data_IF_491337428346
#
_entry.id   IF_491337428346
#
_cell.length_a   1.000
_cell.length_b   1.000
_cell.length_c   1.000
_cell.angle_alpha   90.00
_cell.angle_beta   90.00
_cell.angle_gamma   90.00
#
_symmetry.space_group_name_H-M   'P 1'
#
loop_
_entity.id
_entity.type
_entity.pdbx_description
1 polymer ?
#
# COMPACT_ATOMS: atom_id res chain seq x y z
N UNK A 1 6.43 17.65 -22.86
CA UNK A 1 5.90 17.00 -21.99
C UNK A 1 5.04 15.82 -22.50
N UNK A 2 5.57 14.59 -22.51
CA UNK A 2 4.99 13.55 -22.95
C UNK A 2 3.80 13.29 -22.03
N UNK A 3 2.31 13.39 -22.58
CA UNK A 3 0.97 12.59 -21.88
C UNK A 3 1.72 10.92 -21.89
N UNK A 4 1.71 10.49 -20.68
CA UNK A 4 1.69 9.02 -20.42
C UNK A 4 0.21 9.07 -19.75
N UNK A 5 0.09 8.72 -20.85
CA UNK A 5 -1.67 7.71 -20.76
C UNK A 5 -1.66 6.46 -19.80
N UNK A 6 -2.54 6.34 -18.64
CA UNK A 6 -2.65 5.09 -17.78
C UNK A 6 -2.80 4.02 -18.81
N UNK A 7 -2.44 2.74 -18.86
CA UNK A 7 -3.13 2.08 -19.72
C UNK A 7 -3.62 0.81 -18.47
N UNK A 8 -3.28 0.36 -17.19
CA UNK A 8 -3.88 -0.19 -16.04
C UNK A 8 -3.10 -0.20 -15.04
N UNK A 9 -4.31 -0.22 -13.90
CA UNK A 9 -3.85 -0.25 -12.77
C UNK A 9 -4.13 -1.51 -12.06
N UNK A 10 -3.69 -1.51 -10.72
CA UNK A 10 -3.70 -2.66 -9.48
C UNK A 10 -3.82 -4.21 -10.50
N UNK A 11 -4.49 -4.95 -10.37
CA UNK A 11 -3.70 -6.47 -10.69
C UNK A 11 -3.23 -6.63 -12.12
N UNK A 12 -4.09 -5.64 -13.00
CA UNK A 12 -3.72 -5.71 -14.74
C UNK A 12 -2.13 -5.28 -14.65
N UNK A 13 -1.79 -3.95 -13.85
CA UNK A 13 -0.61 -3.74 -13.75
C UNK A 13 0.30 -4.60 -13.16
N UNK A 14 0.24 -5.22 -12.33
CA UNK A 14 0.56 -5.81 -11.57
C UNK A 14 1.28 -7.18 -12.50
N UNK A 15 0.20 -7.65 -13.01
CA UNK A 15 0.76 -8.68 -14.43
C UNK A 15 1.53 -8.18 -15.63
N UNK A 16 1.36 -7.24 -16.12
CA UNK A 16 2.01 -6.25 -16.71
C UNK A 16 4.21 -6.14 -16.47
N UNK A 17 4.17 -6.21 -15.24
CA UNK A 17 5.53 -5.88 -14.44
C UNK A 17 6.80 -6.65 -15.24
N UNK A 18 7.90 -6.37 -16.18
CA UNK A 18 8.39 -7.58 -16.34
C UNK A 18 8.26 -7.81 -18.10
N UNK A 19 6.60 -7.56 -18.54
CA UNK A 19 6.54 -8.11 -19.84
C UNK A 19 6.00 -7.00 -20.46
N UNK A 20 6.58 -6.02 -20.31
CA UNK A 20 5.56 -4.40 -21.09
C UNK A 20 6.72 -3.94 -22.73
N UNK A 21 6.47 -4.14 -23.48
CA UNK A 21 7.49 -3.21 -24.62
C UNK A 21 7.72 -1.84 -24.28
N UNK A 22 9.04 -1.57 -25.08
CA UNK A 22 9.90 -0.58 -24.25
C UNK A 22 9.49 0.96 -24.07
N UNK A 23 8.45 1.04 -24.92
CA UNK A 23 6.82 2.03 -24.79
C UNK A 23 6.01 2.00 -23.51
N UNK A 24 5.89 0.79 -23.18
CA UNK A 24 4.74 0.81 -21.30
C UNK A 24 5.87 1.15 -20.22
N UNK A 25 6.10 1.74 -19.54
CA UNK A 25 6.36 1.32 -18.43
C UNK A 25 5.68 0.91 -16.90
N UNK A 26 5.65 0.26 -16.87
CA UNK A 26 4.93 -0.62 -14.91
C UNK A 26 5.92 -0.45 -13.94
N UNK A 27 5.03 0.95 -13.37
CA UNK A 27 5.50 1.39 -12.22
C UNK A 27 4.81 1.04 -10.66
N UNK A 28 5.49 0.79 -10.00
CA UNK A 28 5.20 0.66 -8.70
C UNK A 28 5.55 1.99 -7.64
N UNK A 29 4.18 2.60 -7.79
CA UNK A 29 4.33 4.16 -6.90
C UNK A 29 4.75 4.22 -5.36
N UNK A 30 4.63 2.93 -4.72
CA UNK A 30 5.02 3.04 -3.55
C UNK A 30 6.15 1.65 -3.18
N UNK A 31 6.81 1.44 -2.37
CA UNK A 31 8.05 0.86 -1.83
C UNK A 31 8.45 0.98 -0.71
N UNK A 32 8.53 -0.10 0.15
CA UNK A 32 8.59 -0.55 1.49
C UNK A 32 7.50 0.18 2.48
N UNK A 33 6.15 0.54 2.21
CA UNK A 33 5.05 0.43 2.95
C UNK A 33 5.14 2.30 2.30
N UNK A 34 5.69 2.93 1.78
CA UNK A 34 6.36 4.46 1.80
C UNK A 34 5.90 4.90 -0.05
N UNK A 35 5.57 6.19 0.18
CA UNK A 35 5.01 6.63 -1.31
C UNK A 35 6.70 6.92 -1.87
N UNK A 36 6.85 6.08 -2.99
CA UNK A 36 8.19 6.68 -3.86
C UNK A 36 8.09 7.59 -5.33
N UNK A 37 6.89 7.47 -5.72
CA UNK A 37 6.21 8.65 -6.57
C UNK A 37 5.18 9.16 -6.62
N UNK A 38 4.93 10.12 -5.83
CA UNK A 38 3.82 11.05 -5.55
C UNK A 38 3.07 11.39 -6.96
N UNK A 39 3.59 11.43 -7.81
CA UNK A 39 2.33 11.78 -8.94
C UNK A 39 2.14 10.75 -9.30
N UNK A 40 2.64 9.62 -9.42
CA UNK A 40 2.12 8.08 -10.03
C UNK A 40 1.27 7.69 -8.80
N UNK A 41 1.54 7.84 -7.69
CA UNK A 41 0.42 7.56 -6.17
C UNK A 41 -1.11 8.60 -6.38
N UNK A 42 -0.82 9.78 -6.94
CA UNK A 42 -2.01 10.21 -6.43
C UNK A 42 -2.50 10.23 -8.25
N UNK A 43 -2.30 10.02 -9.47
CA UNK A 43 -3.22 9.59 -10.23
C UNK A 43 -3.64 7.74 -10.35
N UNK A 44 -3.13 7.06 -9.40
CA UNK A 44 -3.43 5.79 -8.75
C UNK A 44 -4.71 6.10 -7.56
N UNK A 45 -4.38 6.68 -7.19
CA UNK A 45 -5.42 7.02 -6.15
C UNK A 45 -7.10 7.51 -6.70
N UNK A 46 -6.61 8.30 -7.90
CA UNK A 46 -7.83 9.19 -8.61
C UNK A 46 -8.28 8.75 -8.94
N UNK A 47 -7.75 7.45 -9.67
CA UNK A 47 -8.10 6.49 -10.20
C UNK A 47 -9.63 5.85 -9.73
N UNK A 48 -8.62 4.80 -8.68
CA UNK A 48 -9.90 4.32 -7.51
C UNK A 48 -10.92 5.02 -7.31
N UNK A 49 -11.01 6.78 -6.81
CA UNK A 49 -12.05 7.36 -6.41
C UNK A 49 -12.74 7.37 -7.51
N UNK A 50 -12.67 7.38 -8.83
CA UNK A 50 -13.23 7.86 -10.22
C UNK A 50 -13.52 6.06 -10.23
N UNK A 51 -13.53 5.39 -9.68
CA UNK A 51 -13.96 3.86 -10.65
C UNK A 51 -14.75 3.46 -9.28
N UNK A 52 -14.78 4.20 -8.41
CA UNK A 52 -16.09 3.81 -6.99
C UNK A 52 -16.69 4.22 -7.41
N UNK A 53 -16.64 6.09 -8.18
CA UNK A 53 -17.86 6.79 -7.59
C UNK A 53 -18.37 6.73 -9.30
N UNK A 54 -19.91 6.43 -9.34
CA UNK A 54 -20.45 6.76 -10.33
C UNK A 54 -20.75 7.82 -11.35
N UNK A 55 -21.29 9.29 -9.94
CA UNK A 55 -21.21 10.41 -10.53
C UNK A 55 -19.56 10.88 -10.47
N UNK A 56 -18.71 10.70 -11.42
CA UNK A 56 -17.49 11.70 -11.66
C UNK A 56 -16.99 13.15 -11.27
N UNK A 57 -18.11 14.03 -11.67
CA UNK A 57 -17.56 14.91 -11.40
C UNK A 57 -17.91 16.18 -10.09
N UNK A 58 -18.72 15.52 -9.37
CA UNK A 58 -19.03 16.08 -8.60
C UNK A 58 -18.72 15.22 -7.14
N UNK A 59 -18.37 14.12 -7.10
CA UNK A 59 -18.06 13.38 -5.87
C UNK A 59 -16.76 13.73 -5.35
N UNK A 60 -16.77 14.54 -4.43
CA UNK A 60 -15.25 14.67 -3.17
C UNK A 60 -15.51 14.01 -2.08
N UNK A 61 -15.02 12.47 -2.48
CA UNK A 61 -15.41 11.33 -0.91
C UNK A 61 -14.32 11.94 0.20
N UNK A 62 -14.70 11.62 1.21
CA UNK A 62 -14.05 11.27 2.77
C UNK A 62 -13.53 9.78 1.93
N UNK A 63 -12.20 9.69 2.25
CA UNK A 63 -11.50 8.52 2.45
C UNK A 63 -10.47 8.23 3.73
N UNK A 64 -10.33 7.10 3.94
CA UNK A 64 -9.47 6.37 4.84
C UNK A 64 -8.31 5.66 4.03
N UNK A 65 -7.12 6.07 4.41
CA UNK A 65 -6.31 5.77 3.87
C UNK A 65 -5.00 4.72 5.02
N UNK A 66 -4.96 3.90 4.90
CA UNK A 66 -4.13 2.86 5.98
C UNK A 66 -2.48 3.22 5.42
N UNK A 67 -1.69 3.29 6.76
CA UNK A 67 -0.42 3.47 6.18
C UNK A 67 0.41 2.27 7.58
N UNK A 68 1.47 2.11 7.27
CA UNK A 68 2.60 1.17 8.30
C UNK A 68 2.44 1.73 9.39
N UNK A 69 3.03 0.91 10.96
CA UNK A 69 2.67 1.70 11.92
C UNK A 69 4.18 2.34 12.00
N UNK A 70 4.24 3.46 12.22
CA UNK A 70 6.19 4.47 12.72
C UNK A 70 6.39 5.37 11.20
N UNK A 71 5.54 5.34 10.54
CA UNK A 71 5.68 6.37 9.72
C UNK A 71 6.25 7.23 9.90
N UNK A 72 7.03 8.46 9.31
CA UNK A 72 7.31 9.79 9.72
C UNK A 72 5.51 10.48 9.57
N UNK A 73 6.39 11.79 10.26
CA UNK A 73 5.46 12.89 10.20
C UNK A 73 5.50 13.69 8.16
N UNK A 74 6.97 13.54 7.61
CA UNK A 74 6.93 13.95 6.57
C UNK A 74 6.05 12.57 5.85
N UNK A 75 5.92 11.48 5.60
CA UNK A 75 5.39 10.54 4.93
C UNK A 75 4.12 10.68 5.42
N UNK A 76 4.04 10.90 6.42
CA UNK A 76 1.70 10.76 6.90
C UNK A 76 1.00 12.40 5.82
N UNK A 77 2.25 13.09 6.15
CA UNK A 77 1.58 14.52 5.14
C UNK A 77 1.59 14.14 3.35
N UNK A 78 2.88 13.45 3.28
CA UNK A 78 2.16 13.33 1.97
C UNK A 78 1.11 12.56 1.27
N UNK A 79 1.16 11.47 2.33
CA UNK A 79 -0.17 10.24 2.03
C UNK A 79 -1.50 11.36 1.88
N UNK A 80 -1.63 12.12 2.87
CA UNK A 80 -2.59 13.37 3.14
C UNK A 80 -2.80 14.10 1.69
N UNK A 81 -1.93 14.66 1.39
CA UNK A 81 -1.48 15.47 0.27
C UNK A 81 -1.64 14.64 -1.02
N UNK A 82 -1.15 13.55 -1.21
CA UNK A 82 -1.99 13.17 -2.33
C UNK A 82 -3.05 12.50 -2.54
N UNK A 83 -3.83 11.85 -1.35
CA UNK A 83 -5.26 12.00 -1.79
C UNK A 83 -6.16 13.31 -1.49
N UNK A 84 -5.70 14.04 -1.12
CA UNK A 84 -6.19 15.65 -1.28
C UNK A 84 -5.89 15.86 -2.70
N UNK A 85 -5.06 15.78 -3.83
CA UNK A 85 -4.64 15.66 -4.90
C UNK A 85 -5.43 14.91 -5.53
N UNK A 86 -5.78 14.04 -5.22
CA UNK A 86 -6.70 12.72 -6.06
C UNK A 86 -8.07 13.29 -5.67
N UNK A 87 -8.83 14.45 -5.42
CA UNK A 87 -9.51 14.95 -5.30
C UNK A 87 -10.89 14.74 -4.40
N UNK A 88 -9.74 13.94 -2.86
CA UNK A 88 -10.68 14.15 -1.84
C UNK A 88 -11.02 14.81 -0.97
N UNK A 89 -12.80 15.41 0.18
CA UNK A 89 -12.91 16.73 1.01
C UNK A 89 -11.91 15.99 1.97
N UNK A 90 -11.79 14.77 2.04
CA UNK A 90 -11.20 14.82 3.65
C UNK A 90 -11.21 13.61 3.68
N UNK A 91 -9.20 13.09 4.26
CA UNK A 91 -8.21 12.32 4.69
C UNK A 91 -8.26 11.92 5.50
N UNK A 92 -8.36 10.97 5.70
CA UNK A 92 -8.17 10.18 7.53
C UNK A 92 -7.15 9.10 7.29
N UNK A 93 -6.76 8.72 8.12
CA UNK A 93 -5.26 8.07 7.94
C UNK A 93 -5.69 6.70 9.22
N UNK A 94 -5.68 5.99 9.13
CA UNK A 94 -5.78 4.40 10.08
C UNK A 94 -4.03 3.83 9.71
N UNK A 95 -3.79 3.50 10.96
CA UNK A 95 -2.65 1.84 11.37
C UNK A 95 -3.03 0.85 10.57
N UNK A 96 -2.06 0.00 9.49
CA UNK A 96 -2.24 -1.06 8.94
C UNK A 96 -3.14 -2.10 9.66
N UNK A 97 -2.40 -2.09 10.69
CA UNK A 97 -2.32 -3.36 12.04
C UNK A 97 -4.20 -2.87 12.35
N UNK A 98 -4.28 -1.78 12.70
CA UNK A 98 -5.34 -1.29 13.46
C UNK A 98 -6.43 -1.79 12.49
N UNK A 99 -6.61 -1.17 11.20
CA UNK A 99 -7.50 -1.61 9.80
C UNK A 99 -7.47 -3.04 9.88
N UNK A 100 -6.40 -3.92 9.99
CA UNK A 100 -6.94 -5.17 10.23
C UNK A 100 -7.16 -5.99 11.23
N UNK A 101 -7.49 -5.74 12.58
CA UNK A 101 -7.60 -6.16 13.51
C UNK A 101 -9.37 -5.98 13.46
N UNK A 102 -9.90 -4.61 12.84
CA UNK A 102 -11.20 -4.17 12.83
C UNK A 102 -11.63 -5.10 11.27
N UNK A 103 -11.04 -5.34 10.69
CA UNK A 103 -11.48 -5.72 8.89
C UNK A 103 -11.94 -7.16 9.75
N UNK A 104 -10.59 -7.86 10.48
CA UNK A 104 -11.19 -9.23 11.32
C UNK A 104 -12.13 -9.35 12.33
N UNK A 105 -12.24 -8.23 13.11
CA UNK A 105 -13.95 -8.77 13.45
C UNK A 105 -13.04 -8.69 15.35
N UNK A 106 -11.76 -8.41 15.42
CA UNK A 106 -11.45 -8.22 17.11
C UNK A 106 -11.83 -7.68 17.85
N UNK A 107 -11.95 -8.25 19.20
CA UNK A 107 -12.12 -7.27 20.32
C UNK A 107 -11.73 -6.32 20.74
N UNK A 108 -11.17 -5.26 19.94
CA UNK A 108 -9.78 -4.08 20.12
C UNK A 108 -10.70 -3.45 21.23
N UNK A 109 -11.49 -2.81 21.71
CA UNK A 109 -12.32 -2.33 22.70
C UNK A 109 -12.38 -2.94 24.02
N UNK A 110 -12.01 -4.20 24.10
CA UNK A 110 -11.76 -5.02 25.06
C UNK A 110 -10.65 -4.79 25.96
N UNK A 111 -10.66 -5.07 27.38
CA UNK A 111 -9.21 -5.28 28.22
C UNK A 111 -8.33 -6.23 28.42
N UNK A 112 -8.84 -6.80 26.65
CA UNK A 112 -7.71 -8.05 26.48
C UNK A 112 -6.84 -7.74 25.33
N UNK A 113 -5.42 -8.20 25.50
CA UNK A 113 -4.45 -8.23 24.20
C UNK A 113 -5.35 -8.82 22.87
N UNK A 114 -5.25 -8.37 22.29
CA UNK A 114 -5.08 -8.76 20.61
C UNK A 114 -4.07 -8.22 19.72
N UNK A 115 -3.15 -9.60 19.47
CA UNK A 115 -1.86 -9.42 18.38
C UNK A 115 -2.51 -9.65 17.06
N UNK A 116 -1.77 -8.79 16.54
CA UNK A 116 -2.08 -9.14 14.53
C UNK A 116 -0.75 -8.80 14.38
N UNK A 117 -0.78 -9.50 13.31
CA UNK A 117 0.41 -10.00 12.10
C UNK A 117 -0.14 -9.63 10.30
N UNK A 118 0.69 -8.16 10.32
CA UNK A 118 0.11 -8.44 8.54
C UNK A 118 1.23 -8.38 7.99
N UNK A 119 1.13 -8.96 7.24
CA UNK A 119 2.70 -9.31 5.97
C UNK A 119 1.86 -9.47 4.43
N UNK A 120 2.73 -7.69 4.02
CA UNK A 120 2.32 -7.33 2.97
C UNK A 120 3.31 -7.49 1.72
N UNK A 121 3.43 -6.83 1.34
CA UNK A 121 4.26 -7.16 -0.08
C UNK A 121 5.45 -6.23 0.05
N UNK A 122 5.87 -5.07 0.81
CA UNK A 122 6.79 -4.00 1.20
C UNK A 122 7.05 -3.92 2.89
N UNK A 123 6.08 -4.47 3.76
CA UNK A 123 6.31 -4.36 4.86
C UNK A 123 5.79 -5.56 5.91
N UNK A 124 6.22 -5.78 6.99
CA UNK A 124 5.72 -6.69 7.82
C UNK A 124 5.47 -5.95 9.33
N UNK A 125 3.89 -6.15 9.54
CA UNK A 125 3.41 -5.73 11.12
C UNK A 125 2.89 -6.32 11.74
N UNK A 126 3.77 -5.93 13.26
CA UNK A 126 3.31 -6.93 14.33
C UNK A 126 2.87 -5.86 15.63
N UNK A 127 1.07 -5.64 15.83
CA UNK A 127 0.64 -4.50 16.89
C UNK A 127 -0.08 -5.73 18.25
N UNK A 128 0.45 -5.20 19.00
CA UNK A 128 -0.79 -5.64 20.20
C UNK A 128 -1.83 -4.56 20.43
N UNK A 129 -3.09 -4.86 20.52
CA UNK A 129 -3.67 -3.53 20.63
C UNK A 129 -5.09 -4.14 21.77
N UNK A 130 -5.23 -3.18 22.49
CA UNK A 130 -6.34 -3.15 23.73
C UNK A 130 -6.89 -1.96 24.13
N UNK A 131 -8.46 -2.41 24.17
CA UNK A 131 -9.03 -0.89 24.97
C UNK A 131 -9.17 0.33 23.40
N UNK A 132 -9.05 0.09 22.06
CA UNK A 132 -9.56 0.74 20.97
C UNK A 132 -8.12 1.15 20.34
N UNK A 133 -6.37 0.89 21.16
CA UNK A 133 -5.57 1.82 20.83
C UNK A 133 -4.08 0.40 20.54
N UNK A 134 -3.25 0.87 20.13
CA UNK A 134 -2.13 0.16 19.99
C UNK A 134 -0.98 0.00 21.04
N UNK A 135 -1.13 -1.10 21.76
CA UNK A 135 -0.03 -0.59 23.09
C UNK A 135 1.33 -1.09 22.51
N UNK A 136 1.57 -2.02 21.24
CA UNK A 136 2.89 -2.05 21.50
C UNK A 136 2.48 -2.17 19.71
N UNK A 137 3.71 -2.31 18.83
CA UNK A 137 4.37 -2.38 17.39
C UNK A 137 5.38 -2.28 16.87
N UNK A 138 5.65 -2.81 15.86
CA UNK A 138 6.64 -3.49 15.37
C UNK A 138 6.70 -3.54 13.90
N UNK A 139 7.27 -2.50 13.16
CA UNK A 139 7.31 -2.62 11.52
C UNK A 139 8.27 -2.76 11.19
N UNK A 140 8.72 -3.74 9.88
CA UNK A 140 10.15 -3.91 9.56
C UNK A 140 9.36 -3.79 8.05
N UNK A 141 10.92 -3.53 6.45
CA UNK A 141 10.77 -3.22 5.37
C UNK A 141 11.07 -4.75 4.92
N UNK A 142 10.92 -6.17 5.67
CA UNK A 142 10.57 -7.11 4.76
C UNK A 142 9.66 -7.84 4.80
N UNK A 143 9.35 -8.80 3.82
CA UNK A 143 7.98 -8.75 3.47
C UNK A 143 8.28 -9.92 1.79
N UNK A 144 6.57 -9.86 1.71
CA UNK A 144 6.48 -10.74 0.70
C UNK A 144 7.65 -10.45 -0.72
N UNK A 145 7.65 -9.38 -1.08
CA UNK A 145 8.47 -8.91 -2.59
C UNK A 145 10.10 -9.19 -2.09
N UNK A 146 10.56 -9.18 -0.94
CA UNK A 146 11.97 -9.43 -0.69
C UNK A 146 11.92 -11.00 -0.26
N UNK A 147 10.79 -11.86 -0.48
CA UNK A 147 10.50 -13.70 -0.11
C UNK A 147 10.62 -13.74 -1.91
N UNK A 148 10.12 -13.34 -1.91
CA UNK A 148 9.94 -13.64 -3.62
C UNK A 148 11.25 -13.16 -4.25
N UNK A 149 11.74 -12.19 -4.12
CA UNK A 149 12.93 -12.14 -4.55
C UNK A 149 14.41 -13.00 -4.41
N UNK A 150 14.39 -13.70 -2.77
CA UNK A 150 15.03 -14.63 -2.31
C UNK A 150 14.55 -15.51 -2.76
N UNK A 151 13.62 -16.39 -3.20
CA UNK A 151 13.11 -17.60 -4.00
C UNK A 151 14.02 -17.23 -5.46
N UNK A 152 13.74 -16.34 -6.19
CA UNK A 152 14.33 -16.06 -7.55
C UNK A 152 15.84 -16.37 -8.01
N UNK A 153 16.49 -15.82 -6.75
CA UNK A 153 17.60 -15.47 -6.28
C UNK A 153 18.19 -17.08 -6.30
N UNK A 154 17.77 -17.91 -5.53
CA UNK A 154 18.03 -19.16 -5.65
C UNK A 154 17.74 -20.04 -6.38
N UNK A 155 16.75 -20.01 -7.22
CA UNK A 155 16.60 -20.55 -8.50
C UNK A 155 17.51 -20.72 -9.18
N UNK A 156 17.74 -19.13 -9.40
CA UNK A 156 18.85 -18.51 -10.94
C UNK A 156 20.40 -19.68 -10.34
N UNK A 157 20.97 -19.38 -8.71
CA UNK A 157 21.66 -20.17 -8.55
C UNK A 157 21.94 -21.56 -9.12
N UNK A 158 21.06 -22.42 -8.74
CA UNK A 158 20.31 -23.82 -9.43
C UNK A 158 20.90 -23.60 -10.85
N UNK A 159 20.23 -22.83 -11.24
CA UNK A 159 20.32 -23.29 -12.80
C UNK A 159 22.39 -22.82 -13.38
N UNK A 160 23.06 -22.35 -13.03
CA UNK A 160 23.95 -21.89 -12.91
C UNK A 160 25.03 -23.08 -12.70
N UNK A 161 24.53 -23.75 -11.87
CA UNK A 161 25.12 -25.20 -11.12
C UNK A 161 25.33 -26.29 -12.37
N UNK A 162 24.10 -25.94 -13.21
CA UNK A 162 24.04 -27.26 -14.44
C UNK A 162 24.79 -26.46 -15.99
N UNK A 163 25.75 -25.95 -15.87
CA UNK A 163 25.97 -25.51 -17.01
C UNK A 163 27.54 -25.27 -17.24
#
# INVERSE_FOLDING_TARGET
MLFRSILAVGLDAKKMIGRTPGNIVAIRPLKDGVIADFDTTERMLRYFIQKVHKRRYLAKPRIVVCVPSGITGVEQRAVKDAGYAAGARKVYIIEEPMAAAIGAGLPIHEPTGNMVVDIGGGTTEVAVISLGGIVSSLSIRVSGDELDQSIINWVKQIGRAHV
#
